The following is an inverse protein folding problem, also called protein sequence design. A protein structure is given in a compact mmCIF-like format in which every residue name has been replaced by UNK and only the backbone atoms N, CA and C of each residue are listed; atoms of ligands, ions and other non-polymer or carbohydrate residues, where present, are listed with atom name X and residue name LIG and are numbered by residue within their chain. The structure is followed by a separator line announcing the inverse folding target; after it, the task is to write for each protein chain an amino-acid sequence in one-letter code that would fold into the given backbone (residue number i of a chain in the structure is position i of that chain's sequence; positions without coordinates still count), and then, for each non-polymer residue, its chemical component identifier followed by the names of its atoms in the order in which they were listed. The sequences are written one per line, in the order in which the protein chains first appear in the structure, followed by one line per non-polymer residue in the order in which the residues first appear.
data_IF_820410454249
#
_entry.id   IF_820410454249
#
_cell.length_a   1.000
_cell.length_b   1.000
_cell.length_c   1.000
_cell.angle_alpha   90.00
_cell.angle_beta   90.00
_cell.angle_gamma   90.00
#
_symmetry.space_group_name_H-M   'P 1'
#
loop_
_entity.id
_entity.type
_entity.pdbx_description
1 polymer ?
#
# COMPACT_ATOMS: atom_id res chain seq x y z
N UNK A 1 24.68 -18.11 19.29
CA UNK A 1 24.15 -19.57 17.99
C UNK A 1 23.19 -20.01 18.43
N UNK A 2 21.92 -19.98 17.73
CA UNK A 2 20.64 -19.81 18.03
C UNK A 2 20.10 -20.20 17.02
N UNK A 3 19.72 -21.90 16.98
CA UNK A 3 19.41 -22.59 15.90
C UNK A 3 17.44 -21.90 15.67
N UNK A 4 17.44 -21.30 14.69
CA UNK A 4 15.87 -21.09 14.02
C UNK A 4 15.19 -22.11 13.62
N UNK A 5 14.30 -22.29 14.39
CA UNK A 5 13.07 -23.66 13.99
C UNK A 5 12.02 -23.18 13.87
N UNK A 6 11.78 -22.98 12.11
CA UNK A 6 10.69 -22.31 11.52
C UNK A 6 9.66 -23.66 11.79
N UNK A 7 8.56 -23.30 13.19
CA UNK A 7 7.73 -23.77 13.09
C UNK A 7 6.21 -23.55 11.85
N UNK A 8 6.00 -24.80 11.05
CA UNK A 8 4.89 -24.33 10.25
C UNK A 8 3.63 -24.50 10.87
N UNK A 9 2.74 -23.29 10.50
CA UNK A 9 1.46 -22.72 11.11
C UNK A 9 0.85 -24.26 11.06
N UNK A 10 0.04 -24.71 12.32
CA UNK A 10 -0.68 -26.07 12.15
C UNK A 10 -1.76 -25.55 12.03
N UNK A 11 -2.53 -26.31 11.25
CA UNK A 11 -4.34 -25.71 10.34
C UNK A 11 -5.07 -26.67 10.81
N UNK A 12 -5.81 -26.35 11.95
CA UNK A 12 -7.14 -27.50 12.63
C UNK A 12 -8.11 -27.30 11.21
N UNK A 13 -7.72 -28.89 10.69
CA UNK A 13 -9.00 -29.10 9.95
C UNK A 13 -10.59 -29.24 10.61
N UNK A 14 -11.96 -28.54 10.70
CA UNK A 14 -12.92 -28.86 11.61
C UNK A 14 -13.58 -29.61 9.78
N UNK A 15 -14.43 -29.87 9.61
CA UNK A 15 -14.93 -31.35 9.05
C UNK A 15 -16.36 -30.94 8.14
N UNK A 16 -16.17 -31.54 6.99
CA UNK A 16 -16.77 -31.05 5.65
C UNK A 16 -18.53 -31.12 6.13
N UNK A 17 -19.27 -30.53 5.46
CA UNK A 17 -20.79 -30.11 5.30
C UNK A 17 -21.43 -30.64 4.18
N UNK A 18 -22.01 -32.00 3.73
CA UNK A 18 -22.83 -32.53 2.67
C UNK A 18 -23.59 -31.42 1.57
N UNK A 19 -23.53 -31.35 0.62
CA UNK A 19 -24.10 -31.04 -0.36
C UNK A 19 -25.31 -31.75 -0.84
N UNK A 20 -26.76 -31.26 -1.36
CA UNK A 20 -27.42 -32.29 -2.08
C UNK A 20 -28.87 -30.79 -2.14
N UNK A 21 -29.81 -30.68 -3.43
CA UNK A 21 -29.32 -30.82 -4.55
C UNK A 21 -30.14 -29.47 -5.55
N UNK A 22 -29.90 -29.36 -6.98
CA UNK A 22 -30.22 -29.13 -7.82
C UNK A 22 -31.82 -28.95 -8.31
N UNK A 23 -32.40 -27.85 -9.54
CA UNK A 23 -32.87 -28.26 -10.33
C UNK A 23 -33.07 -26.61 -11.26
N UNK A 24 -33.38 -27.43 -12.70
CA UNK A 24 -33.29 -26.83 -13.95
C UNK A 24 -34.60 -26.52 -14.29
N UNK A 25 -34.89 -25.62 -15.27
CA UNK A 25 -35.11 -25.28 -16.60
C UNK A 25 -34.98 -24.39 -17.66
N UNK A 26 -34.39 -24.86 -18.91
CA UNK A 26 -34.99 -24.29 -20.36
C UNK A 26 -35.86 -23.44 -20.56
N UNK A 27 -35.65 -22.71 -21.69
CA UNK A 27 -35.76 -22.63 -23.10
C UNK A 27 -35.89 -21.46 -23.76
N UNK A 28 -35.41 -21.34 -25.45
CA UNK A 28 -35.58 -21.17 -26.70
C UNK A 28 -35.58 -19.59 -27.01
N UNK A 29 -35.25 -18.55 -28.07
CA UNK A 29 -34.93 -18.95 -29.16
C UNK A 29 -34.34 -17.49 -29.62
N UNK A 30 -33.61 -17.97 -31.32
CA UNK A 30 -33.87 -17.52 -32.16
C UNK A 30 -33.65 -15.54 -32.55
N UNK A 31 -33.03 -14.93 -33.76
CA UNK A 31 -32.54 -15.10 -34.84
C UNK A 31 -31.69 -13.92 -35.60
N UNK A 32 -30.78 -14.36 -36.09
CA UNK A 32 -30.08 -13.47 -37.24
C UNK A 32 -30.26 -11.81 -37.68
N UNK A 33 -28.88 -10.98 -37.48
CA UNK A 33 -28.99 -10.53 -38.83
C UNK A 33 -27.59 -10.15 -38.50
N UNK A 34 -27.25 -10.08 -39.99
CA UNK A 34 -25.74 -9.57 -40.77
C UNK A 34 -25.69 -8.78 -41.37
N UNK A 35 -24.88 -7.84 -41.90
CA UNK A 35 -24.35 -6.91 -42.81
C UNK A 35 -24.64 -5.52 -42.37
N UNK A 36 -24.08 -4.70 -41.76
CA UNK A 36 -23.57 -3.47 -42.52
C UNK A 36 -22.54 -2.63 -40.88
N UNK A 37 -21.08 -3.19 -41.26
CA UNK A 37 -20.53 -3.29 -39.98
C UNK A 37 -18.93 -2.58 -40.36
N UNK A 38 -19.06 -2.41 -41.79
CA UNK A 38 -17.32 -2.33 -42.37
C UNK A 38 -17.09 -0.42 -41.81
N UNK A 39 -18.19 0.70 -42.02
CA UNK A 39 -17.38 1.86 -42.09
C UNK A 39 -17.94 2.70 -41.21
N UNK A 40 -18.40 1.56 -40.07
CA UNK A 40 -18.82 2.47 -38.55
C UNK A 40 -17.74 2.43 -37.63
N UNK A 41 -16.59 1.23 -37.96
CA UNK A 41 -15.86 1.07 -37.31
C UNK A 41 -14.51 1.52 -37.28
N UNK A 42 -14.16 2.53 -38.43
CA UNK A 42 -12.88 3.58 -38.77
C UNK A 42 -13.51 5.00 -37.58
N UNK A 43 -14.10 5.08 -38.15
CA UNK A 43 -14.93 6.13 -37.20
C UNK A 43 -15.44 6.12 -35.79
N UNK A 44 -15.52 4.53 -35.12
CA UNK A 44 -15.49 4.52 -33.82
C UNK A 44 -14.52 4.19 -33.20
N UNK A 45 -13.24 3.91 -34.31
CA UNK A 45 -11.39 3.72 -34.21
C UNK A 45 -11.19 5.16 -33.58
N UNK A 46 -11.44 5.87 -34.58
CA UNK A 46 -10.79 7.56 -34.45
C UNK A 46 -11.57 7.94 -33.56
N UNK A 47 -12.65 8.04 -32.76
CA UNK A 47 -13.57 8.33 -31.66
C UNK A 47 -12.87 8.01 -30.31
N UNK A 48 -12.74 6.53 -30.66
CA UNK A 48 -12.05 5.83 -29.25
C UNK A 48 -10.25 6.80 -29.04
N UNK A 49 -9.64 6.76 -30.05
CA UNK A 49 -8.35 7.35 -30.27
C UNK A 49 -8.34 8.61 -29.82
N UNK A 50 -9.14 9.30 -30.60
CA UNK A 50 -9.67 11.25 -29.96
C UNK A 50 -10.21 11.10 -28.66
N UNK A 51 -11.07 10.06 -27.76
CA UNK A 51 -11.18 10.00 -26.34
C UNK A 51 -10.10 9.17 -25.05
N UNK A 52 -9.24 9.60 -25.92
CA UNK A 52 -7.85 9.30 -25.03
C UNK A 52 -7.01 10.29 -24.45
N UNK A 53 -7.16 11.75 -25.20
CA UNK A 53 -6.80 12.72 -25.03
C UNK A 53 -7.96 13.58 -24.03
N UNK A 54 -9.08 13.01 -22.79
CA UNK A 54 -10.01 13.62 -22.13
C UNK A 54 -10.64 12.93 -21.23
N UNK A 55 -9.76 12.42 -20.34
CA UNK A 55 -10.29 11.02 -19.48
C UNK A 55 -10.59 11.89 -18.65
N UNK A 56 -12.39 11.66 -18.55
CA UNK A 56 -13.43 11.95 -17.34
C UNK A 56 -14.33 10.44 -17.33
N UNK A 57 -13.96 10.10 -16.08
CA UNK A 57 -14.45 9.16 -15.31
C UNK A 57 -15.64 8.31 -15.09
N UNK A 58 -15.55 7.35 -16.50
CA UNK A 58 -16.15 5.84 -16.72
C UNK A 58 -15.40 4.96 -16.38
N UNK A 59 -14.04 5.26 -16.73
CA UNK A 59 -12.96 3.81 -16.87
C UNK A 59 -12.35 3.49 -15.18
N UNK A 60 -12.44 4.52 -14.83
CA UNK A 60 -12.11 4.53 -13.18
C UNK A 60 -12.19 3.29 -12.38
N UNK A 61 -13.74 2.56 -12.44
CA UNK A 61 -14.38 1.80 -11.66
C UNK A 61 -13.51 0.41 -11.89
N UNK A 62 -13.86 0.33 -13.37
CA UNK A 62 -13.66 -1.08 -14.03
C UNK A 62 -12.58 -1.29 -14.16
N UNK A 63 -11.31 -0.34 -14.00
CA UNK A 63 -9.96 -0.98 -14.68
C UNK A 63 -9.58 -1.28 -12.92
N UNK A 64 -9.72 -0.64 -12.06
CA UNK A 64 -9.62 -0.53 -10.60
C UNK A 64 -9.57 -2.39 -10.24
N UNK A 65 -10.51 -2.83 -10.44
CA UNK A 65 -11.29 -3.76 -9.92
C UNK A 65 -10.73 -5.01 -10.19
N UNK A 66 -9.67 -4.97 -11.36
CA UNK A 66 -9.12 -5.88 -11.85
C UNK A 66 -7.38 -6.11 -11.54
N UNK A 67 -6.77 -5.50 -10.98
CA UNK A 67 -6.03 -5.22 -9.98
C UNK A 67 -6.19 -5.87 -8.56
N UNK A 68 -6.99 -5.32 -8.23
CA UNK A 68 -7.94 -5.94 -7.10
C UNK A 68 -7.95 -7.52 -7.40
N UNK A 69 -8.36 -8.25 -8.32
CA UNK A 69 -9.56 -9.79 -9.03
C UNK A 69 -7.79 -10.17 -8.87
N UNK A 70 -6.53 -9.45 -9.40
CA UNK A 70 -5.57 -10.10 -9.82
C UNK A 70 -4.72 -10.62 -8.02
N UNK A 71 -4.89 -9.49 -7.05
CA UNK A 71 -4.48 -9.33 -5.84
C UNK A 71 -5.04 -10.28 -5.35
N UNK A 72 -6.82 -10.58 -5.00
CA UNK A 72 -6.85 -11.78 -3.85
C UNK A 72 -6.98 -12.83 -4.45
N UNK A 73 -7.52 -13.10 -6.15
CA UNK A 73 -7.32 -14.67 -7.04
C UNK A 73 -5.85 -15.12 -6.68
N UNK A 74 -4.74 -14.57 -6.59
CA UNK A 74 -3.56 -14.59 -6.59
C UNK A 74 -2.51 -14.92 -5.41
N UNK A 75 -3.10 -14.22 -4.66
CA UNK A 75 -2.02 -13.98 -3.54
C UNK A 75 -2.30 -15.15 -2.23
N UNK A 76 -1.70 -15.49 -1.68
CA UNK A 76 -1.72 -16.67 -0.81
C UNK A 76 -2.41 -15.94 0.71
N UNK A 77 -2.15 -14.72 0.84
CA UNK A 77 -2.61 -14.30 1.64
C UNK A 77 -4.19 -13.90 1.93
N UNK A 78 -5.09 -13.47 0.65
CA UNK A 78 -6.03 -13.46 0.79
C UNK A 78 -7.50 -14.34 1.01
N UNK A 79 -6.63 -15.86 -0.02
CA UNK A 79 -7.42 -17.21 0.17
C UNK A 79 -8.41 -17.30 0.80
N UNK A 80 -8.84 -16.87 1.96
CA UNK A 80 -9.80 -17.05 3.28
C UNK A 80 -10.71 -15.68 3.20
N UNK A 81 -10.23 -14.42 2.09
CA UNK A 81 -10.98 -13.67 2.33
C UNK A 81 -12.66 -13.87 1.93
N UNK A 82 -13.60 -13.48 2.10
CA UNK A 82 -14.80 -13.21 1.55
C UNK A 82 -14.79 -12.00 0.53
N UNK A 83 -15.37 -12.38 -0.33
CA UNK A 83 -15.82 -11.26 -1.63
C UNK A 83 -15.09 -11.32 -2.72
N UNK A 84 -14.82 -10.49 -3.91
CA UNK A 84 -14.17 -10.65 -4.70
C UNK A 84 -13.51 -9.18 -5.53
N UNK A 85 -12.04 -9.01 -6.05
CA UNK A 85 -12.09 -7.97 -5.97
C UNK A 85 -11.90 -6.75 -5.14
N UNK A 86 -12.00 -5.78 -5.37
CA UNK A 86 -11.80 -4.43 -4.70
C UNK A 86 -13.20 -4.77 -2.92
N UNK A 87 -14.07 -5.84 -3.75
CA UNK A 87 -15.16 -5.65 -2.90
C UNK A 87 -15.05 -6.75 -1.47
N UNK A 88 -13.89 -7.72 -1.53
CA UNK A 88 -13.05 -8.18 -0.28
C UNK A 88 -12.72 -7.62 0.17
N UNK A 89 -11.55 -6.83 -0.13
CA UNK A 89 -10.70 -5.49 0.51
C UNK A 89 -11.26 -4.56 1.27
N UNK A 90 -12.78 -3.94 0.99
CA UNK A 90 -13.78 -3.23 1.33
C UNK A 90 -14.00 -3.17 2.15
N UNK A 91 -14.37 -4.95 2.28
CA UNK A 91 -15.12 -5.91 3.62
C UNK A 91 -14.06 -5.87 4.48
N UNK A 92 -12.70 -6.33 4.02
CA UNK A 92 -11.87 -6.65 5.16
C UNK A 92 -11.49 -5.14 6.10
N UNK A 93 -11.35 -4.14 5.44
CA UNK A 93 -11.23 -2.79 5.97
C UNK A 93 -11.97 -2.25 6.48
N UNK A 94 -13.57 -2.82 6.39
CA UNK A 94 -14.57 -2.44 7.38
C UNK A 94 -14.52 -3.21 8.60
N UNK A 95 -14.49 -4.76 8.84
CA UNK A 95 -14.15 -5.66 9.30
C UNK A 95 -12.71 -5.14 10.41
N UNK A 96 -12.08 -4.90 9.94
CA UNK A 96 -10.62 -4.47 10.35
C UNK A 96 -11.35 -3.41 11.27
N UNK A 97 -11.59 -2.08 11.00
CA UNK A 97 -12.20 -1.13 11.59
C UNK A 97 -13.16 -1.29 12.89
N UNK A 98 -14.25 -2.36 12.47
CA UNK A 98 -15.41 -2.58 13.71
C UNK A 98 -14.73 -3.06 14.84
N UNK A 99 -13.50 -4.05 14.54
CA UNK A 99 -12.55 -4.92 15.39
C UNK A 99 -12.04 -3.93 16.27
N UNK A 100 -11.30 -2.79 15.53
CA UNK A 100 -10.61 -1.76 15.95
C UNK A 100 -11.71 -0.73 17.28
N UNK A 101 -12.96 -0.25 16.44
CA UNK A 101 -13.60 0.65 17.21
C UNK A 101 -14.72 -0.42 18.42
N UNK A 102 -14.36 -1.90 18.47
CA UNK A 102 -14.79 -2.18 19.86
C UNK A 102 -14.33 -1.75 21.30
N UNK A 103 -13.43 -1.57 21.39
CA UNK A 103 -12.74 -0.65 22.65
C UNK A 103 -12.92 0.51 22.68
N UNK A 104 -13.65 1.43 23.05
CA UNK A 104 -14.20 2.51 23.56
C UNK A 104 -12.70 3.49 24.10
N UNK A 105 -12.14 4.56 23.28
CA UNK A 105 -11.14 5.15 23.26
C UNK A 105 -11.00 6.06 24.64
N UNK A 106 -10.48 5.88 25.41
CA UNK A 106 -10.24 6.79 26.51
C UNK A 106 -10.16 8.33 25.92
N UNK A 107 -10.03 9.53 26.64
CA UNK A 107 -9.84 11.26 26.39
C UNK A 107 -8.79 11.84 25.52
N UNK A 108 -7.88 11.00 26.28
CA UNK A 108 -6.55 10.63 25.29
C UNK A 108 -6.07 10.45 24.08
N UNK A 109 -6.71 9.04 23.86
CA UNK A 109 -6.61 8.08 23.16
C UNK A 109 -7.88 9.31 21.78
N UNK A 110 -9.31 9.60 22.01
CA UNK A 110 -9.64 10.11 21.34
C UNK A 110 -8.83 11.44 20.43
N UNK A 111 -8.52 12.39 21.92
CA UNK A 111 -7.58 13.27 21.27
C UNK A 111 -6.34 13.40 20.47
N UNK A 112 -6.00 12.31 20.06
CA UNK A 112 -4.39 12.09 19.46
C UNK A 112 -5.17 11.71 18.27
N UNK A 113 -6.16 10.63 18.49
CA UNK A 113 -7.03 10.30 16.56
C UNK A 113 -7.55 11.44 16.09
N UNK A 114 -8.31 12.30 16.93
CA UNK A 114 -9.13 13.49 16.35
C UNK A 114 -7.48 14.31 15.65
N UNK A 115 -7.03 14.51 16.27
CA UNK A 115 -5.49 15.43 15.89
C UNK A 115 -4.26 14.49 14.64
N UNK A 116 -4.26 13.06 14.68
CA UNK A 116 -3.97 12.28 13.92
C UNK A 116 -4.73 12.65 12.59
N UNK A 117 -5.75 12.56 12.61
CA UNK A 117 -6.49 12.54 11.08
C UNK A 117 -6.79 13.71 10.44
N UNK A 118 -6.25 15.32 11.52
CA UNK A 118 -6.31 16.35 11.28
C UNK A 118 -4.97 16.73 10.51
N UNK A 119 -4.10 15.91 10.58
CA UNK A 119 -2.73 15.90 9.97
C UNK A 119 -2.38 16.37 8.59
N UNK A 120 -1.22 16.95 7.97
CA UNK A 120 -1.31 17.16 6.50
C UNK A 120 -0.14 15.52 5.84
N UNK A 121 -1.13 14.60 5.56
CA UNK A 121 -0.57 13.55 4.95
C UNK A 121 -0.23 13.73 3.38
N UNK A 122 0.96 12.99 3.02
CA UNK A 122 1.88 13.14 2.14
C UNK A 122 2.03 11.65 1.29
N UNK A 123 1.82 11.45 -0.08
CA UNK A 123 2.48 10.37 -0.91
C UNK A 123 3.64 10.97 -0.97
N UNK A 124 4.64 9.52 -0.50
CA UNK A 124 6.08 10.01 -1.37
C UNK A 124 6.65 8.59 -2.06
N UNK A 125 7.14 9.21 -3.08
CA UNK A 125 7.44 8.22 -4.19
C UNK A 125 8.73 8.47 -4.92
N UNK A 126 9.93 7.36 -4.41
CA UNK A 126 11.09 7.68 -4.75
C UNK A 126 11.49 6.75 -6.14
N UNK A 127 12.17 7.47 -7.25
CA UNK A 127 12.59 6.70 -8.29
C UNK A 127 13.95 7.46 -8.46
N UNK A 128 14.60 6.23 -10.08
CA UNK A 128 16.11 6.45 -10.10
C UNK A 128 15.90 6.89 -11.46
N UNK A 129 14.72 7.35 -11.92
CA UNK A 129 14.10 7.85 -13.24
C UNK A 129 13.32 8.92 -12.80
N UNK A 130 13.20 10.34 -13.79
CA UNK A 130 12.50 11.06 -13.83
C UNK A 130 10.90 10.28 -14.86
N UNK A 131 9.75 10.22 -13.92
CA UNK A 131 8.80 10.03 -14.72
C UNK A 131 7.67 10.80 -15.58
N UNK A 132 8.34 11.97 -15.10
CA UNK A 132 7.25 13.22 -16.01
C UNK A 132 7.58 12.74 -17.25
N UNK A 133 6.33 13.58 -18.06
CA UNK A 133 6.10 13.50 -19.10
C UNK A 133 6.68 14.91 -19.95
N UNK A 134 6.70 15.02 -21.02
CA UNK A 134 7.27 16.80 -21.26
C UNK A 134 6.16 18.09 -21.03
N UNK A 135 4.90 17.65 -20.19
CA UNK A 135 3.94 18.67 -20.25
C UNK A 135 4.30 18.64 -18.18
N UNK A 136 5.35 18.13 -18.37
CA UNK A 136 5.82 18.13 -16.22
C UNK A 136 5.01 17.22 -15.60
N UNK A 137 3.53 16.52 -15.85
CA UNK A 137 2.91 15.79 -15.50
C UNK A 137 3.73 14.64 -15.27
N UNK A 138 3.47 13.65 -13.60
CA UNK A 138 4.08 12.63 -13.49
C UNK A 138 3.34 11.76 -13.61
N UNK A 139 3.96 10.23 -14.59
CA UNK A 139 3.12 9.38 -14.44
C UNK A 139 3.50 7.89 -13.99
N UNK A 140 3.00 7.41 -12.44
CA UNK A 140 3.43 6.65 -11.79
C UNK A 140 2.93 4.97 -12.09
N UNK A 141 3.91 3.97 -12.43
CA UNK A 141 3.25 2.83 -13.07
C UNK A 141 3.43 1.65 -12.37
N UNK A 142 2.41 0.35 -12.37
CA UNK A 142 2.94 -0.53 -11.45
C UNK A 142 3.76 -1.41 -12.25
N UNK A 143 4.09 -2.38 -11.42
CA UNK A 143 5.19 -3.40 -12.50
C UNK A 143 4.68 -3.69 -13.67
N UNK A 144 3.43 -4.58 -13.24
CA UNK A 144 2.85 -5.26 -14.56
C UNK A 144 2.41 -3.83 -15.43
N UNK A 145 2.29 -2.63 -15.41
CA UNK A 145 2.27 -1.69 -16.65
C UNK A 145 3.15 -1.54 -16.91
N UNK A 146 4.60 -1.48 -16.31
CA UNK A 146 5.88 -1.02 -16.95
C UNK A 146 6.15 -2.26 -17.84
N UNK A 147 6.03 -3.55 -17.38
CA UNK A 147 6.22 -4.62 -18.48
C UNK A 147 5.34 -4.47 -19.92
N UNK A 148 4.00 -4.02 -19.67
CA UNK A 148 3.23 -4.46 -20.92
C UNK A 148 3.81 -2.71 -21.84
N UNK A 149 3.97 -1.68 -20.93
CA UNK A 149 4.51 -0.44 -22.00
C UNK A 149 6.26 -0.52 -22.49
N UNK A 150 6.54 -1.65 -21.91
CA UNK A 150 8.13 -2.41 -21.85
C UNK A 150 9.15 -1.21 -21.49
N UNK A 151 8.69 -0.12 -20.06
CA UNK A 151 9.65 0.29 -20.05
C UNK A 151 10.51 -0.27 -18.85
N UNK A 152 11.86 0.19 -19.15
CA UNK A 152 13.02 -0.65 -18.15
C UNK A 152 12.65 -0.11 -16.69
N UNK A 153 12.96 -1.15 -15.98
CA UNK A 153 12.71 -0.80 -14.68
C UNK A 153 13.72 -2.04 -13.55
N UNK A 154 13.80 -1.51 -12.65
CA UNK A 154 14.67 -2.45 -11.65
C UNK A 154 13.95 -3.11 -10.90
N UNK A 155 14.11 -4.81 -11.71
CA UNK A 155 13.30 -5.93 -11.65
C UNK A 155 13.19 -6.75 -10.16
N UNK A 156 14.78 -6.31 -9.58
CA UNK A 156 15.03 -7.23 -7.98
C UNK A 156 14.12 -6.25 -7.15
N UNK A 157 13.74 -4.66 -7.18
CA UNK A 157 12.75 -4.57 -6.36
C UNK A 157 11.79 -5.18 -5.67
N UNK A 158 11.80 -6.62 -6.08
CA UNK A 158 10.33 -7.36 -5.64
C UNK A 158 10.97 -8.68 -5.63
N UNK A 159 11.09 -9.46 -4.58
CA UNK A 159 10.57 -11.11 -4.81
C UNK A 159 9.80 -11.86 -5.27
N UNK A 160 9.90 -13.44 -5.76
CA UNK A 160 9.09 -13.91 -6.14
C UNK A 160 8.41 -14.32 -4.93
N UNK A 161 8.70 -14.51 -3.79
CA UNK A 161 8.02 -15.05 -2.74
C UNK A 161 6.72 -13.42 -2.38
N UNK A 162 6.77 -12.32 -2.49
CA UNK A 162 5.97 -11.62 -2.23
C UNK A 162 5.07 -11.35 -3.71
N UNK A 163 5.30 -11.74 -4.60
CA UNK A 163 4.84 -11.87 -5.87
C UNK A 163 3.53 -13.16 -5.51
N UNK A 164 3.69 -14.00 -5.14
CA UNK A 164 3.38 -15.39 -4.74
C UNK A 164 2.29 -15.16 -3.31
N UNK A 165 3.08 -14.91 -2.34
CA UNK A 165 1.86 -14.17 -1.42
C UNK A 165 1.08 -13.08 -1.08
N UNK A 166 1.15 -11.90 -2.04
CA UNK A 166 0.13 -11.03 -2.17
C UNK A 166 -0.30 -10.33 -3.09
N UNK A 167 0.37 -10.71 -4.73
CA UNK A 167 0.07 -10.55 -5.77
C UNK A 167 -0.53 -9.07 -6.57
N UNK A 168 0.25 -8.06 -5.48
CA UNK A 168 0.04 -6.68 -5.56
C UNK A 168 1.32 -5.66 -6.49
N UNK A 169 1.53 -6.58 -7.58
CA UNK A 169 2.25 -6.11 -8.80
C UNK A 169 1.52 -5.19 -9.79
N UNK A 170 0.77 -5.39 -9.54
CA UNK A 170 -0.50 -4.30 -10.59
C UNK A 170 -0.62 -3.24 -9.50
N UNK A 171 -0.02 -2.72 -8.59
CA UNK A 171 -0.30 -1.47 -8.00
C UNK A 171 0.72 -0.52 -7.76
N UNK A 172 0.96 0.55 -7.57
CA UNK A 172 1.75 1.50 -7.65
C UNK A 172 2.06 1.87 -5.70
N UNK A 173 2.60 2.15 -5.34
CA UNK A 173 2.98 2.29 -4.02
C UNK A 173 3.80 3.34 -3.61
N UNK A 174 3.41 4.05 -2.73
CA UNK A 174 3.81 5.42 -1.58
C UNK A 174 3.61 5.24 -0.73
N UNK A 175 5.00 5.40 -0.14
CA UNK A 175 5.22 5.80 1.58
C UNK A 175 4.20 6.69 1.94
N UNK A 176 3.31 6.67 3.28
CA UNK A 176 2.67 7.98 3.49
C UNK A 176 3.74 8.43 4.63
N UNK A 177 3.70 9.63 4.45
CA UNK A 177 4.14 10.54 5.60
C UNK A 177 3.18 11.90 5.90
N UNK A 178 3.84 12.19 7.28
CA UNK A 178 3.24 13.06 7.74
C UNK A 178 3.88 14.58 7.96
N UNK A 179 3.25 15.19 7.75
CA UNK A 179 3.96 17.12 7.91
C UNK A 179 4.74 17.93 6.25
N UNK A 180 4.79 19.10 6.17
CA UNK A 180 5.27 19.98 5.17
C UNK A 180 6.58 19.46 4.64
N UNK A 181 7.52 19.05 5.74
CA UNK A 181 8.77 19.15 5.49
C UNK A 181 9.50 17.84 4.90
N UNK A 182 9.61 17.68 4.11
CA UNK A 182 10.51 16.44 3.36
C UNK A 182 11.56 15.91 3.86
N UNK A 183 11.38 14.69 4.84
CA UNK A 183 12.07 14.36 5.60
C UNK A 183 13.63 13.72 5.00
N UNK A 184 12.99 13.38 3.68
CA UNK A 184 13.64 12.07 3.20
C UNK A 184 14.37 12.55 1.95
N UNK A 185 15.84 12.59 1.26
CA UNK A 185 16.33 13.05 0.04
C UNK A 185 16.36 11.85 -1.22
N UNK A 186 16.31 10.60 -0.36
CA UNK A 186 17.07 9.46 -1.34
C UNK A 186 16.48 8.19 -0.54
N UNK A 187 16.28 7.06 -1.07
CA UNK A 187 15.84 5.92 -1.33
C UNK A 187 16.80 4.53 -1.73
N UNK A 188 16.51 3.53 -1.52
CA UNK A 188 17.30 2.86 -2.54
C UNK A 188 16.63 2.70 -3.72
N UNK A 189 15.61 3.30 -4.07
CA UNK A 189 14.67 3.21 -5.39
C UNK A 189 15.40 4.13 -6.25
N UNK A 190 16.17 5.32 -5.38
CA UNK A 190 16.45 6.68 -6.33
C UNK A 190 16.53 7.79 -5.30
N UNK A 191 17.06 9.21 -6.10
CA UNK A 191 17.19 9.97 -5.42
C UNK A 191 16.59 11.26 -6.07
N UNK A 192 15.31 10.75 -6.69
CA UNK A 192 14.29 11.59 -7.09
C UNK A 192 13.00 11.27 -6.54
N UNK A 193 12.24 12.41 -5.47
CA UNK A 193 11.63 12.19 -4.81
C UNK A 193 10.35 13.16 -5.32
N UNK A 194 9.08 12.13 -5.47
CA UNK A 194 7.57 12.52 -5.25
C UNK A 194 6.98 12.82 -4.09
N UNK A 195 6.46 14.08 -3.71
CA UNK A 195 5.75 14.09 -2.75
C UNK A 195 4.82 15.19 -2.70
N UNK A 196 3.63 14.10 -2.83
CA UNK A 196 2.34 14.42 -3.16
C UNK A 196 1.32 14.85 -2.09
N UNK A 197 0.68 16.18 -1.59
CA UNK A 197 -0.42 15.95 -0.51
C UNK A 197 -1.25 15.01 -0.61
N UNK A 198 -1.93 14.25 0.23
CA UNK A 198 -2.89 12.94 -0.02
C UNK A 198 -4.47 13.66 -0.53
N UNK A 199 -4.49 14.68 0.09
CA UNK A 199 -5.94 15.60 -0.77
C UNK A 199 -5.86 16.24 -1.40
N UNK A 200 -4.22 15.98 -2.59
CA UNK A 200 -4.45 16.71 -4.06
C UNK A 200 -4.89 15.40 -4.71
N UNK A 201 -5.03 14.13 -4.72
CA UNK A 201 -5.10 12.95 -5.23
C UNK A 201 -6.69 13.12 -5.39
N UNK A 202 -7.03 13.69 -6.41
CA UNK A 202 -8.97 13.36 -6.89
C UNK A 202 -9.64 12.41 -5.64
N UNK A 203 -11.13 12.80 -5.37
CA UNK A 203 -11.67 11.44 -4.43
C UNK A 203 -12.24 10.31 -5.44
N UNK A 204 -12.36 10.37 -6.98
CA UNK A 204 -12.45 9.52 -7.95
C UNK A 204 -11.85 8.62 -7.50
N UNK A 205 -10.28 8.73 -7.64
CA UNK A 205 -9.24 7.58 -7.87
C UNK A 205 -9.00 7.17 -6.17
N UNK A 206 -8.94 8.19 -5.01
CA UNK A 206 -8.60 8.24 -4.23
C UNK A 206 -9.53 6.79 -3.49
N UNK A 207 -10.25 6.61 -3.86
CA UNK A 207 -11.51 5.90 -3.12
C UNK A 207 -10.95 4.20 -3.39
N UNK A 208 -9.70 4.12 -4.76
CA UNK A 208 -9.37 3.09 -4.94
C UNK A 208 -8.53 2.47 -4.26
N UNK A 209 -7.75 3.53 -3.06
CA UNK A 209 -6.48 3.20 -3.04
C UNK A 209 -6.68 2.34 -1.44
N UNK A 210 -5.90 1.66 -1.43
CA UNK A 210 -6.03 1.05 0.20
C UNK A 210 -4.32 1.28 0.66
N UNK A 211 -4.38 1.30 2.14
CA UNK A 211 -3.22 1.33 2.72
C UNK A 211 -2.90 0.02 3.56
N UNK A 212 -1.58 -0.25 3.53
CA UNK A 212 -1.32 -1.52 4.03
C UNK A 212 0.31 -0.58 5.48
N UNK A 213 -0.41 -0.84 6.89
CA UNK A 213 -0.04 -0.53 7.64
C UNK A 213 1.81 -0.22 7.84
N UNK A 214 1.75 -1.69 7.80
CA UNK A 214 3.27 -2.18 7.72
C UNK A 214 3.85 -3.26 6.48
N UNK A 215 5.04 -3.32 6.21
CA UNK A 215 5.01 -4.30 5.32
C UNK A 215 4.87 -5.96 5.59
N UNK A 216 3.81 -6.01 4.47
CA UNK A 216 3.21 -7.59 5.03
C UNK A 216 3.56 -8.67 5.26
N UNK A 217 5.10 -8.89 4.04
CA UNK A 217 6.00 -9.89 4.37
C UNK A 217 6.83 -9.30 5.70
N UNK A 218 6.71 -8.92 6.54
CA UNK A 218 7.36 -8.59 7.20
C UNK A 218 6.70 -7.59 9.16
N UNK A 219 5.64 -8.28 8.95
CA UNK A 219 3.99 -7.83 9.51
C UNK A 219 4.89 -8.40 11.01
N UNK A 220 5.62 -9.43 11.77
CA UNK A 220 6.09 -9.65 12.77
C UNK A 220 6.95 -8.38 13.45
N UNK A 221 7.89 -7.65 12.77
CA UNK A 221 8.82 -6.58 12.56
C UNK A 221 8.54 -5.22 12.95
N UNK A 222 9.31 -4.72 13.61
CA UNK A 222 9.01 -3.16 14.04
C UNK A 222 10.62 -2.54 12.25
N UNK A 223 9.68 -1.56 11.67
CA UNK A 223 10.42 -1.01 10.79
C UNK A 223 11.81 -0.77 10.63
N UNK A 224 12.45 -0.44 12.40
CA UNK A 224 13.38 0.36 12.36
C UNK A 224 14.19 -0.53 13.64
N UNK A 225 15.79 -0.57 13.65
CA UNK A 225 16.51 -1.26 14.21
C UNK A 225 16.85 -0.81 15.74
N UNK A 226 15.90 0.76 15.80
CA UNK A 226 16.91 1.40 16.80
C UNK A 226 15.06 1.71 17.60
N UNK A 227 15.48 1.86 18.68
CA UNK A 227 14.40 2.31 20.42
C UNK A 227 14.10 3.78 20.09
N UNK A 228 12.87 4.47 19.40
CA UNK A 228 12.44 5.55 19.47
C UNK A 228 12.80 6.44 20.80
N UNK A 229 12.96 7.73 20.54
CA UNK A 229 13.27 8.51 21.96
C UNK A 229 11.90 8.80 23.11
N UNK A 230 10.75 8.09 22.23
CA UNK A 230 9.48 8.17 22.97
C UNK A 230 9.24 7.28 23.73
N UNK A 231 9.96 5.95 23.25
CA UNK A 231 9.69 4.78 24.00
C UNK A 231 10.57 4.57 25.35
N UNK A 232 10.09 4.44 26.26
CA UNK A 232 10.62 4.31 27.60
C UNK A 232 11.89 3.63 27.93
N UNK A 233 12.54 3.31 28.85
CA UNK A 233 13.61 2.04 28.72
C UNK A 233 12.98 0.88 29.25
N UNK A 234 11.85 1.02 29.94
CA UNK A 234 10.97 -0.17 30.54
C UNK A 234 10.17 -0.61 29.15
N UNK A 235 9.75 0.44 28.31
CA UNK A 235 9.07 -0.52 27.31
C UNK A 235 10.43 -0.80 26.38
N UNK A 236 11.45 -1.11 26.07
CA UNK A 236 12.39 -1.08 25.17
C UNK A 236 11.99 -2.81 24.57
N UNK A 237 11.70 -3.62 25.40
CA UNK A 237 11.72 -5.03 24.81
C UNK A 237 10.17 -4.78 24.65
N UNK A 238 9.18 -4.11 24.52
CA UNK A 238 8.17 -4.38 24.72
C UNK A 238 7.88 -3.92 23.07
N UNK A 239 8.50 -2.86 23.06
CA UNK A 239 8.58 -2.20 21.68
C UNK A 239 8.81 -3.24 20.23
N UNK A 240 10.57 -4.11 20.56
CA UNK A 240 10.60 -4.82 19.65
C UNK A 240 9.74 -6.49 19.58
N UNK A 241 9.34 -6.91 20.98
CA UNK A 241 8.73 -7.68 21.30
C UNK A 241 7.04 -7.93 21.51
N UNK A 242 6.46 -6.91 21.90
CA UNK A 242 5.02 -6.65 22.09
C UNK A 242 4.19 -7.33 20.95
N UNK A 243 2.67 -7.62 20.84
CA UNK A 243 2.18 -8.78 20.03
C UNK A 243 2.07 -8.38 19.00
N UNK A 244 2.92 -7.68 18.26
CA UNK A 244 3.27 -7.42 16.53
C UNK A 244 2.97 -9.43 16.23
N UNK A 245 3.05 -10.28 16.88
CA UNK A 245 3.62 -11.72 17.20
C UNK A 245 1.58 -12.47 16.65
N UNK A 246 0.94 -11.74 16.68
CA UNK A 246 -0.69 -12.00 16.71
C UNK A 246 -1.16 -11.13 15.73
N UNK A 247 -0.46 -10.16 15.11
CA UNK A 247 -0.96 -9.52 13.68
C UNK A 247 -1.58 -10.47 12.63
N UNK A 248 -2.18 -10.84 11.97
CA UNK A 248 -2.72 -11.13 11.14
C UNK A 248 -2.31 -10.40 10.00
N UNK A 249 -1.81 -10.77 8.89
CA UNK A 249 -1.65 -9.78 7.75
C UNK A 249 -2.90 -8.32 6.84
N UNK A 250 -4.10 -9.75 7.53
CA UNK A 250 -5.46 -8.48 6.87
C UNK A 250 -5.85 -7.97 7.84
N UNK A 251 -5.41 -7.69 8.87
CA UNK A 251 -5.63 -6.69 9.86
C UNK A 251 -4.71 -5.10 10.09
N UNK A 252 -4.52 -5.04 8.92
CA UNK A 252 -3.16 -4.48 8.72
C UNK A 252 -3.49 -3.31 7.49
N UNK A 253 -4.77 -4.21 7.03
CA UNK A 253 -4.74 -3.40 5.61
C UNK A 253 -6.47 -2.61 5.35
N UNK A 254 -6.39 -1.21 5.48
CA UNK A 254 -7.74 -0.13 4.99
C UNK A 254 -7.99 0.05 3.91
N UNK A 255 -9.20 0.64 3.38
CA UNK A 255 -9.32 0.77 2.08
C UNK A 255 -10.23 2.02 2.36
N UNK A 256 -9.30 2.65 1.01
CA UNK A 256 -10.30 3.92 0.12
C UNK A 256 -10.41 5.20 1.93
N UNK A 257 -11.67 5.80 1.50
CA UNK A 257 -11.79 6.97 3.24
C UNK A 257 -11.33 6.07 4.41
N UNK A 258 -10.87 4.93 4.24
CA UNK A 258 -10.95 4.04 6.11
C UNK A 258 -9.56 4.11 6.40
N UNK A 259 -8.57 4.41 5.09
CA UNK A 259 -7.25 4.46 5.09
C UNK A 259 -6.48 5.07 6.64
N UNK A 260 -6.95 6.06 6.64
CA UNK A 260 -6.35 7.37 7.76
C UNK A 260 -6.93 6.77 9.14
N UNK A 261 -8.10 6.97 9.47
CA UNK A 261 -9.01 6.63 10.67
C UNK A 261 -8.75 5.35 10.61
N UNK A 262 -8.36 4.11 10.41
CA UNK A 262 -8.09 2.69 10.25
C UNK A 262 -6.06 2.73 10.93
N UNK A 263 -5.52 3.15 10.20
CA UNK A 263 -4.18 3.41 10.87
C UNK A 263 -4.23 4.37 12.36
N UNK A 264 -5.11 5.34 12.60
CA UNK A 264 -4.91 5.96 14.08
C UNK A 264 -5.61 4.84 14.98
N UNK A 265 -6.86 4.23 14.30
CA UNK A 265 -7.03 3.58 15.71
C UNK A 265 -6.03 1.90 15.90
N UNK A 266 -5.52 1.64 14.83
CA UNK A 266 -4.08 0.86 14.72
C UNK A 266 -3.28 1.17 15.52
N UNK A 267 -2.84 2.53 15.28
CA UNK A 267 -1.55 2.95 16.72
C UNK A 267 -2.22 3.28 17.99
N UNK A 268 -3.17 3.55 18.13
CA UNK A 268 -4.10 3.89 19.45
C UNK A 268 -3.87 1.96 19.95
N UNK A 269 -4.49 0.88 19.38
CA UNK A 269 -4.35 -0.61 19.83
C UNK A 269 -3.02 -0.81 20.27
N UNK A 270 -2.61 -0.60 19.29
CA UNK A 270 -0.71 -0.67 19.93
C UNK A 270 -0.35 0.01 21.12
N UNK A 271 -0.21 1.07 21.00
CA UNK A 271 0.24 1.82 22.22
C UNK A 271 -0.84 1.53 23.44
N UNK A 272 -1.82 0.58 23.62
CA UNK A 272 -2.51 0.22 24.89
C UNK A 272 -1.44 -0.90 25.79
N UNK A 273 -0.63 -1.48 24.67
CA UNK A 273 0.02 -2.58 25.28
C UNK A 273 1.20 -1.84 25.86
N UNK A 274 1.78 -0.59 25.67
CA UNK A 274 2.90 0.19 26.70
C UNK A 274 2.56 0.46 27.93
N UNK A 275 3.40 0.69 28.57
CA UNK A 275 3.06 1.15 30.05
C UNK A 275 2.41 2.72 30.20
N UNK A 276 1.72 3.03 30.87
CA UNK A 276 0.71 4.39 31.11
C UNK A 276 2.22 5.99 30.51
N UNK A 277 2.68 5.68 31.05
CA UNK A 277 3.98 6.63 31.02
C UNK A 277 4.45 6.66 29.59
N UNK A 278 4.77 5.62 28.52
CA UNK A 278 5.31 5.53 27.21
C UNK A 278 3.99 5.73 26.19
N UNK A 279 2.90 5.27 26.70
CA UNK A 279 1.75 5.89 26.05
C UNK A 279 1.08 7.10 26.13
N UNK A 280 0.87 7.28 27.15
CA UNK A 280 0.73 8.93 27.28
C UNK A 280 1.45 10.46 26.37
N UNK A 281 2.91 9.61 26.51
CA UNK A 281 3.74 10.52 26.22
C UNK A 281 3.84 10.56 24.27
N UNK A 282 3.44 9.55 23.91
CA UNK A 282 2.96 8.84 22.30
C UNK A 282 1.78 9.76 22.36
N UNK A 283 0.37 9.58 22.82
CA UNK A 283 -0.67 10.14 22.40
C UNK A 283 -0.70 11.53 22.85
N UNK A 284 0.00 12.03 23.86
CA UNK A 284 0.25 13.47 23.51
C UNK A 284 0.98 14.29 22.22
N UNK A 285 2.00 13.92 21.54
CA UNK A 285 2.41 14.08 20.52
C UNK A 285 1.64 14.69 19.54
N UNK A 286 1.77 15.98 18.81
CA UNK A 286 0.57 16.86 18.55
C UNK A 286 0.99 17.69 16.55
N UNK A 287 2.84 17.78 17.30
CA UNK A 287 3.48 18.42 15.92
C UNK A 287 4.01 17.39 14.46
N UNK A 288 3.33 17.95 13.57
CA UNK A 288 3.28 16.84 12.81
C UNK A 288 4.98 15.93 12.46
N UNK A 289 5.59 16.44 12.70
CA UNK A 289 7.00 15.95 12.98
C UNK A 289 7.18 14.22 13.89
N UNK A 290 6.64 14.68 15.26
CA UNK A 290 6.89 13.84 16.17
C UNK A 290 5.70 12.65 15.83
N UNK A 291 3.98 13.39 15.05
CA UNK A 291 3.55 11.93 14.75
C UNK A 291 4.44 11.47 13.41
N UNK A 292 5.06 12.27 12.69
CA UNK A 292 5.64 10.88 11.78
C UNK A 292 6.51 10.29 12.09
N UNK A 293 7.27 10.86 13.17
CA UNK A 293 8.15 9.89 13.88
C UNK A 293 7.79 8.73 14.58
N UNK A 294 6.58 8.88 15.52
CA UNK A 294 5.62 7.61 16.08
C UNK A 294 5.16 6.63 15.10
N UNK A 295 4.20 7.13 13.70
CA UNK A 295 3.96 6.49 12.99
C UNK A 295 4.69 5.50 12.08
N UNK A 296 5.45 6.24 11.94
CA UNK A 296 7.11 4.91 10.78
C UNK A 296 7.72 4.52 11.70
N UNK A 297 7.89 4.77 13.06
CA UNK A 297 8.58 3.66 14.21
C UNK A 297 7.64 2.64 14.39
N UNK A 298 6.23 2.59 14.49
CA UNK A 298 5.43 1.48 14.73
C UNK A 298 5.23 0.93 13.18
N UNK A 299 5.10 1.53 12.26
CA UNK A 299 4.30 0.86 11.42
C UNK A 299 4.89 1.44 9.81
N UNK A 300 5.31 2.30 9.43
CA UNK A 300 5.96 2.73 7.97
C UNK A 300 5.40 2.15 6.82
N UNK A 301 3.60 2.79 7.37
CA UNK A 301 2.65 2.99 6.27
C UNK A 301 3.30 3.25 4.97
N UNK A 302 2.19 2.33 4.23
CA UNK A 302 1.98 2.23 2.53
C UNK A 302 0.53 2.70 1.61
N UNK A 303 0.66 3.47 0.43
CA UNK A 303 -0.63 3.54 0.06
C UNK A 303 -0.07 3.27 -1.19
N UNK A 304 -1.31 2.71 -1.70
CA UNK A 304 -0.88 1.56 -2.83
C UNK A 304 -2.54 1.93 -3.60
N UNK A 305 -2.23 2.33 -4.90
CA UNK A 305 -3.17 2.80 -6.14
C UNK A 305 -3.10 1.26 -7.10
N UNK A 306 -4.32 1.12 -7.72
CA UNK A 306 -4.23 0.07 -9.01
C UNK A 306 -3.81 0.65 -10.18
N UNK A 307 -3.18 0.03 -10.66
CA UNK A 307 -2.27 0.21 -12.45
C UNK A 307 -1.72 1.42 -12.67
N UNK A 308 -2.17 2.58 -11.85
CA UNK A 308 -1.24 3.72 -12.41
C UNK A 308 -1.49 5.08 -11.55
N UNK A 309 -1.22 6.00 -11.51
CA UNK A 309 -1.14 7.20 -10.82
C UNK A 309 -0.65 8.41 -11.75
N UNK A 310 -1.58 8.87 -12.00
CA UNK A 310 -1.07 10.55 -12.90
C UNK A 310 -1.56 12.00 -12.28
N UNK A 311 -0.42 12.59 -12.04
CA UNK A 311 -0.35 13.74 -11.22
C UNK A 311 0.06 14.63 -12.54
N UNK A 312 -0.61 15.55 -12.42
CA UNK A 312 -0.20 17.53 -12.66
C UNK A 312 0.66 17.93 -12.25
N UNK A 313 1.57 18.81 -12.82
CA UNK A 313 2.87 19.59 -12.15
C UNK A 313 2.38 19.90 -10.72
N UNK A 314 1.69 20.72 -10.77
CA UNK A 314 0.79 21.04 -9.49
C UNK A 314 0.35 20.16 -8.43
N UNK A 315 -0.09 19.18 -8.56
CA UNK A 315 -0.31 18.26 -7.32
C UNK A 315 1.08 17.50 -6.79
N UNK A 316 1.94 17.67 -6.75
CA UNK A 316 3.35 17.17 -6.20
C UNK A 316 4.20 18.32 -6.35
N UNK A 317 5.06 18.00 -5.22
CA UNK A 317 6.21 18.72 -5.03
C UNK A 317 7.71 17.37 -6.08
N UNK A 318 8.26 18.00 -6.79
CA UNK A 318 9.70 17.62 -7.08
C UNK A 318 10.70 17.87 -6.78
N UNK A 319 11.70 16.66 -6.06
CA UNK A 319 12.67 16.65 -5.43
C UNK A 319 13.93 15.63 -6.06
N UNK A 320 14.81 16.40 -7.03
CA UNK A 320 16.03 15.81 -7.28
C UNK A 320 16.88 16.12 -6.55
N UNK A 321 17.91 15.14 -5.79
CA UNK A 321 19.01 15.68 -5.48
C UNK A 321 20.30 16.26 -6.79
N UNK A 322 20.05 17.37 -6.53
CA UNK A 322 21.43 18.38 -6.90
C UNK A 322 22.29 17.46 -8.08
N UNK A 323 22.84 16.97 -8.90
CA UNK A 323 24.10 16.24 -9.86
C UNK A 323 24.99 16.35 -8.36
N UNK A 324 25.87 16.00 -7.64
CA UNK A 324 27.00 15.67 -6.90
C UNK A 324 27.93 15.09 -8.83
N UNK A 325 28.15 16.24 -9.54
CA UNK A 325 28.86 16.45 -10.59
C UNK A 325 29.98 14.90 -10.65
N UNK A 326 30.05 14.27 -11.32
CA UNK A 326 30.61 13.25 -11.81
C UNK A 326 32.17 12.77 -11.30
N UNK A 327 32.47 11.72 -10.62
CA UNK A 327 33.69 11.39 -11.10
C UNK A 327 33.95 9.84 -10.69
N UNK A 328 34.36 8.90 -11.76
CA UNK A 328 33.82 8.13 -11.65
C UNK A 328 35.74 7.54 -11.00
N UNK A 329 35.33 6.28 -9.80
CA UNK A 329 36.03 5.54 -8.79
C UNK A 329 36.01 4.37 -8.71
N UNK A 330 36.14 3.23 -10.19
CA UNK A 330 35.91 2.20 -10.32
C UNK A 330 37.18 1.80 -9.27
N UNK A 331 37.13 1.07 -8.45
CA UNK A 331 37.81 -0.06 -7.17
C UNK A 331 37.02 -1.03 -6.48
N UNK A 332 37.27 -1.99 -6.06
CA UNK A 332 37.65 -3.52 -6.96
C UNK A 332 36.60 -4.21 -6.08
N UNK A 333 35.84 -5.42 -6.72
CA UNK A 333 35.82 -6.54 -5.80
C UNK A 333 36.71 -7.13 -4.56
N UNK A 334 35.92 -7.29 -3.66
CA UNK A 334 36.33 -8.31 -2.63
C UNK A 334 35.18 -8.53 -1.92
N UNK A 335 35.52 -9.79 -1.06
CA UNK A 335 33.89 -10.75 -0.40
C UNK A 335 34.05 -10.84 0.61
N UNK A 336 32.40 -11.33 1.03
CA UNK A 336 32.13 -11.93 2.17
C UNK A 336 31.60 -10.82 3.09
N UNK A 337 30.35 -10.30 3.30
CA UNK A 337 29.60 -11.20 4.72
C UNK A 337 28.27 -11.05 4.05
N UNK A 338 27.40 -12.01 4.91
CA UNK A 338 26.52 -12.63 4.83
C UNK A 338 24.90 -11.43 4.61
N UNK A 339 23.98 -11.34 3.68
CA UNK A 339 23.34 -11.13 3.48
C UNK A 339 21.97 -10.54 4.37
N UNK A 340 21.56 -10.62 5.45
CA UNK A 340 20.17 -10.11 6.15
C UNK A 340 19.23 -10.18 4.71
N UNK A 341 19.04 -10.95 4.29
CA UNK A 341 17.30 -10.57 3.08
C UNK A 341 16.66 -9.74 3.79
N UNK A 342 16.63 -8.62 3.99
CA UNK A 342 15.42 -7.82 4.08
C UNK A 342 14.45 -8.05 2.83
N UNK A 343 12.72 -8.29 2.79
CA UNK A 343 12.30 -7.87 1.41
C UNK A 343 11.79 -6.42 1.45
N UNK A 344 11.39 -6.51 0.17
CA UNK A 344 11.90 -4.62 -0.86
C UNK A 344 11.30 -4.32 -1.97
N UNK A 345 10.43 -3.46 -1.85
CA UNK A 345 9.55 -2.82 -2.79
C UNK A 345 9.50 -1.96 -3.17
N UNK A 346 9.66 -1.31 -4.50
CA UNK A 346 9.58 -0.05 -5.47
C UNK A 346 10.12 1.06 -4.84
#
# INVERSE_FOLDING_TARGET
MYKSTVLKPVINKSPAIKNLPTSSTNSTSSKDNSALSAVGSVQAALQKMALGANGHSSGGSQNANSAYDHMVSNGDAWKELNGRGKEAISLLSKSNINKLQSSIPNPLEREFIANFKQQPFYLSHFSSKDVRNKQGSAEFLSRKQLQKKKVSFNTKNTAQLDLDSFATDDFVFFALEVGDNNQKTSSRFGDINYRIPLDAVKDDIKQYGHLEAADLAQNDQRPGTKVPDWVSYDDKDKFFQGDVIDHEIIDLVFYGKDMIEGLAYRIVQDLREFSSATRDKALKMKDSKEVNGLMNSLYRPQVLFPHSLILDPKQFKYNAASNKSSASKAAPLERKTVPAVQHFYV
#
